data_IF_826135880254
#
_entry.id   IF_826135880254
#
_cell.length_a   1.000
_cell.length_b   1.000
_cell.length_c   1.000
_cell.angle_alpha   90.00
_cell.angle_beta   90.00
_cell.angle_gamma   90.00
#
_symmetry.space_group_name_H-M   'P 1'
#
loop_
_entity.id
_entity.type
_entity.pdbx_description
1 polymer ?
#
# COMPACT_ATOMS: atom_id res chain seq x y z
N UNK A 1 42.76 -3.85 40.55
CA UNK A 1 41.80 -2.27 40.29
C UNK A 1 42.34 -1.28 39.84
N UNK A 2 43.28 -1.18 39.11
CA UNK A 2 44.25 -0.21 38.77
C UNK A 2 43.58 0.88 37.47
N UNK A 3 42.29 0.39 36.75
CA UNK A 3 41.86 1.06 35.90
C UNK A 3 41.03 2.50 36.26
N UNK A 4 40.82 2.18 37.74
CA UNK A 4 39.67 3.26 38.22
C UNK A 4 40.41 3.98 38.69
N UNK A 5 41.26 4.25 38.99
CA UNK A 5 42.12 5.60 40.15
C UNK A 5 42.95 6.39 39.27
N UNK A 6 42.93 7.24 40.41
CA UNK A 6 43.66 8.79 39.24
C UNK A 6 45.40 8.47 39.74
N UNK A 7 45.60 7.90 40.58
CA UNK A 7 47.06 7.34 40.91
C UNK A 7 47.96 6.28 41.35
N UNK A 8 48.75 6.17 40.75
CA UNK A 8 49.87 4.44 40.83
C UNK A 8 49.71 4.40 42.52
N UNK A 9 49.95 4.50 43.47
CA UNK A 9 50.12 4.57 43.99
C UNK A 9 49.25 4.31 45.53
N UNK A 10 47.72 4.39 45.29
CA UNK A 10 46.49 4.36 46.07
C UNK A 10 45.51 3.38 44.67
N UNK A 11 45.76 2.13 46.01
CA UNK A 11 44.99 0.71 45.47
C UNK A 11 43.55 0.66 45.37
N UNK A 12 43.15 1.70 45.32
CA UNK A 12 41.40 1.84 45.96
C UNK A 12 41.18 3.41 45.72
N UNK A 13 40.82 4.11 44.62
CA UNK A 13 40.32 5.19 44.10
C UNK A 13 39.77 4.64 43.46
N UNK A 14 38.34 5.30 43.22
CA UNK A 14 37.09 5.08 41.82
C UNK A 14 37.23 6.18 41.31
N UNK A 15 38.00 7.40 41.32
CA UNK A 15 37.75 8.86 40.67
C UNK A 15 38.08 8.65 39.36
N UNK A 16 38.36 7.70 38.43
CA UNK A 16 38.13 7.56 36.87
C UNK A 16 36.66 6.98 36.65
N UNK A 17 36.26 5.95 37.74
CA UNK A 17 34.48 5.69 37.59
C UNK A 17 33.41 6.31 37.76
N UNK A 18 34.02 7.72 38.46
CA UNK A 18 33.20 8.77 38.83
C UNK A 18 33.46 9.76 37.83
N UNK A 19 34.70 9.80 37.40
CA UNK A 19 34.31 11.05 36.04
C UNK A 19 33.34 10.41 34.97
N UNK A 20 33.73 9.35 34.52
CA UNK A 20 32.87 8.82 33.52
C UNK A 20 31.48 8.52 34.04
N UNK A 21 31.08 8.12 35.27
CA UNK A 21 29.37 8.24 35.63
C UNK A 21 29.03 10.00 35.24
N UNK A 22 30.16 10.67 36.08
CA UNK A 22 29.53 12.64 35.78
C UNK A 22 29.70 12.89 34.44
N UNK A 23 30.21 12.16 33.25
CA UNK A 23 30.02 12.67 31.83
C UNK A 23 29.03 11.92 31.42
N UNK A 24 28.64 10.78 31.54
CA UNK A 24 27.30 9.56 31.55
C UNK A 24 26.01 11.43 32.02
N UNK A 25 26.56 12.01 32.94
CA UNK A 25 25.13 12.58 33.65
C UNK A 25 25.56 14.41 32.87
N UNK A 26 26.57 14.20 32.56
CA UNK A 26 26.17 15.83 31.94
C UNK A 26 25.68 16.00 30.51
N UNK A 27 25.20 17.28 30.49
CA UNK A 27 24.23 17.88 29.47
C UNK A 27 25.18 18.44 28.60
N UNK A 28 25.75 17.88 27.58
CA UNK A 28 26.65 18.11 26.54
C UNK A 28 25.60 18.40 25.26
N UNK A 29 24.67 17.93 24.83
CA UNK A 29 24.01 17.53 23.58
C UNK A 29 22.93 18.45 23.45
N UNK A 30 22.38 18.68 22.47
CA UNK A 30 20.79 19.86 22.35
C UNK A 30 21.46 21.06 23.15
N UNK A 31 22.16 22.05 22.64
CA UNK A 31 22.90 22.93 22.83
C UNK A 31 22.88 22.68 24.78
N UNK A 32 22.93 22.26 25.48
CA UNK A 32 23.56 21.57 26.52
C UNK A 32 22.27 21.23 27.43
N UNK A 33 21.22 20.41 26.65
CA UNK A 33 19.95 20.38 27.37
C UNK A 33 19.60 18.72 27.64
N UNK A 34 20.70 18.46 27.27
CA UNK A 34 20.15 16.93 27.14
C UNK A 34 21.43 15.78 27.67
N UNK A 35 21.56 14.65 28.18
CA UNK A 35 22.48 13.61 28.33
C UNK A 35 22.40 12.94 27.45
N UNK A 36 23.71 12.39 26.83
CA UNK A 36 24.29 11.23 25.72
C UNK A 36 22.98 10.00 25.46
N UNK A 37 22.66 9.73 27.33
CA UNK A 37 21.60 8.81 27.25
C UNK A 37 20.22 8.95 26.56
N UNK A 38 19.74 10.77 27.27
CA UNK A 38 18.53 11.24 27.08
C UNK A 38 18.60 11.51 25.23
N UNK A 39 19.50 12.08 24.60
CA UNK A 39 19.55 12.37 22.76
C UNK A 39 19.52 10.91 22.21
N UNK A 40 20.30 10.09 22.52
CA UNK A 40 20.02 8.80 21.73
C UNK A 40 18.65 8.30 22.03
N UNK A 41 18.01 8.43 23.36
CA UNK A 41 16.29 8.23 23.23
C UNK A 41 15.41 8.92 22.61
N UNK A 42 15.83 10.29 22.47
CA UNK A 42 15.47 11.41 21.49
C UNK A 42 14.83 10.64 19.68
N UNK A 43 16.11 10.51 19.63
CA UNK A 43 16.23 9.99 17.99
C UNK A 43 16.25 8.69 17.81
N UNK A 44 16.02 8.14 18.79
CA UNK A 44 15.49 6.21 18.63
C UNK A 44 13.94 6.81 18.37
N UNK A 45 13.30 7.39 19.26
CA UNK A 45 11.58 7.71 19.25
C UNK A 45 11.57 8.53 18.14
N UNK A 46 12.33 9.68 17.66
CA UNK A 46 11.90 10.08 16.47
C UNK A 46 11.89 8.78 15.61
N UNK A 47 12.71 8.50 15.06
CA UNK A 47 12.70 7.90 14.00
C UNK A 47 11.77 6.65 14.45
N UNK A 48 11.60 5.97 14.99
CA UNK A 48 10.48 5.07 15.47
C UNK A 48 8.78 6.10 15.15
N UNK A 49 8.56 7.28 15.56
CA UNK A 49 7.46 7.77 15.15
C UNK A 49 7.31 7.89 13.90
N UNK A 50 8.70 8.06 13.08
CA UNK A 50 8.78 8.45 11.46
C UNK A 50 8.22 6.94 10.95
N UNK A 51 8.51 6.31 11.10
CA UNK A 51 8.60 4.83 11.00
C UNK A 51 7.12 4.60 10.81
N UNK A 52 7.00 4.48 11.79
CA UNK A 52 4.85 4.31 12.29
C UNK A 52 3.90 5.20 11.65
N UNK A 53 4.59 6.46 11.38
CA UNK A 53 3.64 7.50 10.20
C UNK A 53 4.10 6.97 8.74
N UNK A 54 5.17 6.64 8.43
CA UNK A 54 5.54 6.21 6.91
C UNK A 54 4.32 4.86 6.74
N UNK A 55 4.68 3.90 7.79
CA UNK A 55 3.67 2.60 7.94
C UNK A 55 1.88 2.76 7.41
N UNK A 56 1.52 3.51 8.52
CA UNK A 56 0.11 3.96 8.49
C UNK A 56 -0.07 4.48 7.09
N UNK A 57 0.62 5.75 6.37
CA UNK A 57 0.47 6.49 5.16
C UNK A 57 0.65 5.62 4.26
N UNK A 58 1.86 4.03 3.96
CA UNK A 58 1.54 3.11 3.19
C UNK A 58 0.10 2.06 2.72
N UNK A 59 -0.78 1.50 4.07
CA UNK A 59 -1.93 1.24 4.41
C UNK A 59 -2.53 1.99 4.09
N UNK A 60 -2.69 3.04 3.88
CA UNK A 60 -4.02 3.95 3.90
C UNK A 60 -3.77 4.33 2.55
N UNK A 61 -2.67 4.58 1.39
CA UNK A 61 -2.23 4.36 0.08
C UNK A 61 -3.16 2.72 -0.23
N UNK A 62 -2.38 1.84 0.42
CA UNK A 62 -3.01 0.67 -0.59
C UNK A 62 -4.42 0.58 -0.37
N UNK A 63 -4.48 0.69 0.82
CA UNK A 63 -6.58 0.94 0.69
C UNK A 63 -7.18 1.37 -0.58
N UNK A 64 -6.05 2.87 -0.93
CA UNK A 64 -7.06 3.62 -1.64
C UNK A 64 -7.05 2.95 -3.39
N UNK A 65 -5.49 2.58 -3.76
CA UNK A 65 -5.43 1.94 -4.51
C UNK A 65 -6.35 0.41 -5.09
N UNK A 66 -6.51 -0.07 -3.67
CA UNK A 66 -7.58 -0.98 -3.70
C UNK A 66 -8.93 -0.78 -4.39
N UNK A 67 -9.79 0.37 -3.73
CA UNK A 67 -10.89 1.02 -3.84
C UNK A 67 -10.32 1.63 -5.45
N UNK A 68 -10.01 2.14 -5.73
CA UNK A 68 -9.74 2.48 -7.61
C UNK A 68 -9.70 1.71 -7.91
N UNK A 69 -8.78 0.68 -7.74
CA UNK A 69 -9.00 -1.27 -8.53
C UNK A 69 -10.40 -1.54 -8.48
N UNK A 70 -10.94 -1.44 -7.79
CA UNK A 70 -12.18 -2.10 -7.41
C UNK A 70 -13.25 -1.07 -7.97
N UNK A 71 -13.23 0.08 -7.94
CA UNK A 71 -14.18 0.77 -8.54
C UNK A 71 -14.18 1.12 -10.24
N UNK A 72 -12.17 1.23 -10.52
CA UNK A 72 -12.43 1.05 -12.10
C UNK A 72 -12.67 -0.46 -12.46
N UNK A 73 -12.55 -1.54 -11.91
CA UNK A 73 -12.88 -2.81 -12.03
C UNK A 73 -14.70 -2.88 -12.49
N UNK A 74 -15.24 -2.46 -11.23
CA UNK A 74 -16.91 -2.02 -11.67
C UNK A 74 -17.19 -0.87 -12.86
N UNK A 75 -16.43 -0.18 -13.00
CA UNK A 75 -16.93 1.05 -14.41
C UNK A 75 -16.29 0.21 -15.50
N UNK A 76 -14.99 -0.20 -15.49
CA UNK A 76 -14.43 -0.90 -16.54
C UNK A 76 -15.13 -2.41 -16.77
N UNK A 77 -15.49 -3.03 -16.11
CA UNK A 77 -15.86 -4.16 -16.06
C UNK A 77 -16.74 -4.67 -17.01
N UNK A 78 -16.78 -4.89 -18.16
CA UNK A 78 -17.71 -5.52 -18.91
C UNK A 78 -18.18 -6.49 -18.50
N UNK A 79 -19.05 -6.89 -17.97
CA UNK A 79 -19.86 -8.40 -17.52
C UNK A 79 -19.77 -9.45 -19.11
N UNK A 80 -18.64 -10.43 -18.94
CA UNK A 80 -19.18 -11.11 -19.84
C UNK A 80 -20.34 -11.99 -19.66
N UNK A 81 -20.94 -12.09 -18.76
CA UNK A 81 -22.15 -12.79 -18.69
C UNK A 81 -23.22 -11.51 -19.38
N UNK A 82 -22.86 -10.30 -19.49
CA UNK A 82 -23.74 -8.97 -20.29
C UNK A 82 -23.28 -8.90 -21.73
N UNK A 83 -22.05 -9.35 -21.58
CA UNK A 83 -21.82 -9.52 -23.30
C UNK A 83 -22.51 -10.62 -23.94
N UNK A 84 -22.57 -12.35 -23.05
CA UNK A 84 -22.98 -13.23 -23.19
C UNK A 84 -24.64 -12.98 -23.94
N UNK A 85 -24.46 -12.25 -23.18
CA UNK A 85 -26.61 -12.22 -23.14
C UNK A 85 -26.88 -11.25 -24.03
N UNK A 86 -25.77 -10.13 -24.68
CA UNK A 86 -26.23 -9.48 -25.88
C UNK A 86 -26.13 -10.17 -27.12
N UNK A 87 -24.86 -11.10 -27.34
CA UNK A 87 -24.85 -12.03 -27.77
C UNK A 87 -25.64 -13.20 -28.70
N UNK A 88 -26.21 -13.47 -27.55
CA UNK A 88 -27.67 -14.35 -27.89
C UNK A 88 -29.05 -13.25 -28.42
N UNK A 89 -28.43 -12.13 -27.85
CA UNK A 89 -29.88 -11.54 -28.06
C UNK A 89 -29.69 -11.03 -29.77
N UNK A 90 -28.46 -10.80 -30.31
CA UNK A 90 -27.89 -10.97 -31.49
C UNK A 90 -28.02 -12.31 -32.29
N UNK A 91 -27.64 -13.39 -31.88
CA UNK A 91 -28.10 -14.61 -32.64
C UNK A 91 -29.10 -14.86 -32.59
N UNK A 92 -29.93 -14.55 -31.42
CA UNK A 92 -31.57 -14.59 -31.80
C UNK A 92 -31.95 -13.91 -32.78
N UNK A 93 -31.89 -12.50 -33.13
CA UNK A 93 -32.45 -11.17 -33.72
C UNK A 93 -31.84 -12.35 -35.28
N UNK A 94 -30.46 -12.34 -35.64
CA UNK A 94 -30.12 -13.20 -36.74
C UNK A 94 -30.65 -14.42 -37.19
N UNK A 95 -31.12 -15.21 -36.33
CA UNK A 95 -32.25 -16.52 -36.54
C UNK A 95 -33.61 -15.46 -37.30
N UNK A 96 -34.27 -14.66 -36.64
CA UNK A 96 -35.60 -14.08 -36.95
C UNK A 96 -35.01 -13.25 -38.28
N UNK A 97 -34.22 -12.70 -38.45
CA UNK A 97 -33.94 -11.73 -39.82
C UNK A 97 -33.71 -13.26 -40.90
N UNK A 98 -33.37 -14.09 -40.53
CA UNK A 98 -33.17 -15.57 -41.46
C UNK A 98 -34.54 -16.13 -41.84
N UNK A 99 -35.17 -16.29 -40.65
CA UNK A 99 -36.80 -16.91 -41.02
C UNK A 99 -37.56 -15.70 -41.92
N UNK A 100 -37.82 -14.41 -41.27
CA UNK A 100 -38.05 -13.12 -42.45
C UNK A 100 -37.55 -13.81 -43.97
N UNK A 101 -36.52 -13.72 -44.30
CA UNK A 101 -35.81 -13.62 -45.27
C UNK A 101 -36.14 -15.06 -46.01
N UNK A 102 -36.23 -15.89 -45.51
CA UNK A 102 -36.99 -17.23 -46.25
C UNK A 102 -38.54 -17.12 -46.55
N UNK A 103 -39.50 -16.44 -45.58
CA UNK A 103 -40.80 -16.18 -45.70
C UNK A 103 -40.67 -15.15 -47.29
N UNK A 104 -39.72 -13.88 -47.30
CA UNK A 104 -40.02 -13.12 -48.52
C UNK A 104 -39.12 -14.08 -49.11
N UNK A 105 -38.58 -15.22 -49.50
CA UNK A 105 -38.01 -15.97 -50.76
C UNK A 105 -39.21 -16.81 -51.22
N UNK A 106 -39.93 -17.89 -50.26
CA UNK A 106 -41.42 -18.32 -50.67
C UNK A 106 -42.23 -17.22 -51.05
N UNK A 107 -42.47 -15.98 -50.94
CA UNK A 107 -43.26 -14.91 -51.34
C UNK A 107 -43.16 -14.92 -52.63
N UNK A 108 -41.86 -14.96 -52.67
CA UNK A 108 -41.24 -14.73 -54.14
C UNK A 108 -41.34 -15.45 -55.17
N UNK A 109 -41.32 -16.43 -54.79
CA UNK A 109 -41.20 -17.52 -55.55
C UNK A 109 -42.71 -18.17 -55.64
N UNK A 110 -43.74 -17.79 -54.78
CA UNK A 110 -45.35 -18.23 -55.15
C UNK A 110 -45.82 -16.97 -55.90
N UNK A 111 -44.90 -15.63 -56.39
CA UNK A 111 -45.27 -14.84 -57.41
C UNK A 111 -45.28 -15.45 -58.54
N UNK A 112 -43.79 -15.62 -58.71
CA UNK A 112 -42.80 -16.43 -60.35
C UNK A 112 -43.71 -17.56 -60.69
N UNK A 113 -44.35 -18.24 -59.95
CA UNK A 113 -45.38 -19.64 -60.25
C UNK A 113 -46.70 -18.99 -60.35
N UNK A 114 -47.19 -17.61 -60.46
CA UNK A 114 -48.64 -17.26 -60.69
C UNK A 114 -48.69 -16.91 -62.39
N UNK A 115 -47.38 -16.18 -62.58
CA UNK A 115 -46.84 -16.12 -63.86
C UNK A 115 -46.68 -16.88 -64.76
#
# INVERSE_FOLDING_TARGET
LIAASQSATTESDGSNAMAIDDLRNHRLLSAGTATCSQFSADLISTVGIDAQAAQTRLDSRQILVRRLQDEYANQAGVSLDEEALELMRYEQAYMAASRLMNTALEMMDAILQLA
#
